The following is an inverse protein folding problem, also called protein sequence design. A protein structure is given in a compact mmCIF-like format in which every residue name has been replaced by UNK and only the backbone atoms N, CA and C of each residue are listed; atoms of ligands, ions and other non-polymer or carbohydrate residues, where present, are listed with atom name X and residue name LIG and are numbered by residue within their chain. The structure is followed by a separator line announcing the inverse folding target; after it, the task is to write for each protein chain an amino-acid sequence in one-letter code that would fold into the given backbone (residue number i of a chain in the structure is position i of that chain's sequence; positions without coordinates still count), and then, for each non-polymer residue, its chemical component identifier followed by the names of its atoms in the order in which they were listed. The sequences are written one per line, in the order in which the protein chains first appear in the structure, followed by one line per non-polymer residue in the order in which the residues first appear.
data_IF_992849328054
#
_entry.id   IF_992849328054
#
_cell.length_a   1.000
_cell.length_b   1.000
_cell.length_c   1.000
_cell.angle_alpha   90.00
_cell.angle_beta   90.00
_cell.angle_gamma   90.00
#
_symmetry.space_group_name_H-M   'P 1'
#
loop_
_entity.id
_entity.type
_entity.pdbx_description
1 polymer ?
#
# COMPACT_ATOMS: atom_id res chain seq x y z
N UNK A 1 25.10 -15.41 -2.48
CA UNK A 1 25.75 -14.86 -3.48
C UNK A 1 26.88 -14.26 -2.86
N UNK A 2 27.76 -14.27 -3.65
CA UNK A 2 29.38 -14.53 -3.37
C UNK A 2 29.95 -12.63 -3.86
N UNK A 3 30.98 -12.74 -2.97
CA UNK A 3 31.65 -11.36 -3.28
C UNK A 3 31.22 -10.90 -4.51
N UNK A 4 32.28 -11.73 -5.58
CA UNK A 4 32.00 -11.41 -6.69
C UNK A 4 30.72 -11.22 -7.79
N UNK A 5 29.24 -12.18 -7.10
CA UNK A 5 28.35 -11.37 -7.91
C UNK A 5 28.34 -10.25 -7.42
N UNK A 6 28.01 -10.08 -5.92
CA UNK A 6 28.07 -9.18 -5.33
C UNK A 6 28.70 -7.29 -6.44
N UNK A 7 29.47 -7.47 -6.86
CA UNK A 7 30.64 -6.79 -7.25
C UNK A 7 30.43 -6.74 -8.77
N UNK A 8 29.68 -7.47 -9.16
CA UNK A 8 28.94 -7.28 -10.27
C UNK A 8 27.97 -6.71 -10.75
N UNK A 9 26.82 -7.35 -9.59
CA UNK A 9 26.11 -5.98 -9.18
C UNK A 9 25.82 -4.81 -9.23
N UNK A 10 27.10 -4.42 -8.26
CA UNK A 10 27.12 -2.61 -8.10
C UNK A 10 27.76 -2.09 -9.07
N UNK A 11 28.73 -3.22 -10.16
CA UNK A 11 29.10 -2.13 -11.33
C UNK A 11 27.92 -2.12 -12.30
N UNK A 12 26.93 -3.21 -12.74
CA UNK A 12 25.91 -2.84 -13.38
C UNK A 12 24.75 -1.48 -12.65
N UNK A 13 24.86 -1.65 -11.14
CA UNK A 13 23.35 -1.09 -10.69
C UNK A 13 24.11 -0.42 -9.48
N UNK A 14 24.89 0.54 -9.46
CA UNK A 14 25.31 1.94 -8.12
C UNK A 14 24.74 2.15 -7.12
N UNK A 15 23.45 1.77 -7.33
CA UNK A 15 22.11 2.10 -6.14
C UNK A 15 22.83 1.29 -5.29
N UNK A 16 22.99 -0.11 -5.74
CA UNK A 16 23.70 -1.29 -4.84
C UNK A 16 24.21 -1.22 -3.89
N UNK A 17 25.51 -0.49 -3.79
CA UNK A 17 26.37 0.02 -3.01
C UNK A 17 26.15 0.67 -1.97
N UNK A 18 24.79 1.52 -2.06
CA UNK A 18 24.03 2.93 -1.17
C UNK A 18 23.07 1.46 -0.51
N UNK A 19 22.40 1.18 -0.70
CA UNK A 19 21.83 -0.25 -0.41
C UNK A 19 22.68 -0.71 0.69
N UNK A 20 23.89 -1.34 0.42
CA UNK A 20 24.60 -1.92 1.39
C UNK A 20 24.99 -1.23 2.48
N UNK A 21 25.51 0.36 2.35
CA UNK A 21 25.32 1.37 2.97
C UNK A 21 24.46 1.45 3.92
N UNK A 22 22.99 1.19 3.98
CA UNK A 22 21.94 1.52 4.89
C UNK A 22 21.58 3.26 4.34
N UNK A 23 22.39 3.87 3.13
CA UNK A 23 21.89 5.14 3.01
C UNK A 23 20.34 5.20 2.92
N UNK A 24 19.65 5.66 3.10
CA UNK A 24 18.63 6.68 2.69
C UNK A 24 18.39 6.87 1.14
N UNK A 25 17.64 6.40 0.78
CA UNK A 25 17.95 6.31 -0.84
C UNK A 25 16.64 6.31 -1.09
N UNK A 26 15.99 7.08 -2.55
CA UNK A 26 15.01 7.36 -3.08
C UNK A 26 14.99 7.40 -4.83
N UNK A 27 14.80 5.80 -5.69
CA UNK A 27 14.41 5.71 -6.64
C UNK A 27 13.37 5.76 -7.08
N UNK A 28 13.01 6.94 -8.23
CA UNK A 28 12.09 7.07 -9.11
C UNK A 28 12.17 6.23 -10.63
N UNK A 29 11.52 5.16 -10.41
CA UNK A 29 11.36 3.90 -12.32
C UNK A 29 11.31 4.86 -13.02
N UNK A 30 12.57 4.96 -14.22
CA UNK A 30 12.40 5.67 -15.26
C UNK A 30 11.38 4.66 -16.51
N UNK A 31 11.43 3.74 -15.90
CA UNK A 31 10.71 2.53 -16.86
C UNK A 31 8.93 2.54 -16.91
N UNK A 32 7.99 3.84 -15.94
CA UNK A 32 6.88 3.88 -15.80
C UNK A 32 6.29 4.08 -16.67
N UNK A 33 5.28 3.15 -16.86
CA UNK A 33 4.53 2.94 -18.27
C UNK A 33 3.00 3.40 -17.85
N UNK A 34 2.43 4.02 -19.05
CA UNK A 34 1.24 4.09 -19.39
C UNK A 34 0.20 3.10 -18.79
N UNK A 35 -1.02 3.06 -18.07
CA UNK A 35 -2.04 2.26 -17.85
C UNK A 35 -1.81 1.01 -18.88
N UNK A 36 -2.27 1.56 -20.31
CA UNK A 36 -2.45 0.89 -21.23
C UNK A 36 -1.43 0.00 -21.77
N UNK A 37 -0.30 0.23 -21.65
CA UNK A 37 1.05 -0.61 -21.36
C UNK A 37 0.96 -1.75 -20.49
N UNK A 38 1.38 -1.27 -19.18
CA UNK A 38 1.13 -1.72 -18.24
C UNK A 38 0.81 -2.84 -17.89
N UNK A 39 -0.51 -2.77 -18.32
CA UNK A 39 -1.85 -3.80 -17.80
C UNK A 39 -2.03 -4.90 -18.14
N UNK A 40 -1.00 -5.24 -19.35
CA UNK A 40 -1.49 -6.75 -19.88
C UNK A 40 0.11 -7.44 -19.09
N UNK A 41 1.10 -6.81 -18.43
CA UNK A 41 2.33 -7.56 -17.74
C UNK A 41 1.46 -8.03 -15.91
N UNK A 42 0.38 -7.50 -15.49
CA UNK A 42 -0.21 -7.44 -14.39
C UNK A 42 -0.97 -9.04 -14.16
N UNK A 43 -1.20 -9.56 -15.37
CA UNK A 43 -1.81 -10.61 -15.23
C UNK A 43 -3.35 -11.20 -14.48
N UNK A 44 -3.42 -10.14 -14.24
CA UNK A 44 -4.85 -9.70 -13.33
C UNK A 44 -5.70 -8.49 -14.30
N UNK A 45 -7.19 -8.47 -14.05
CA UNK A 45 -7.92 -8.15 -15.24
C UNK A 45 -9.30 -6.77 -14.30
N UNK A 46 -9.98 -6.16 -14.85
CA UNK A 46 -10.70 -5.84 -13.72
C UNK A 46 -12.33 -6.53 -13.28
N UNK A 47 -12.26 -7.70 -14.27
CA UNK A 47 -13.28 -8.62 -13.62
C UNK A 47 -12.45 -9.29 -12.42
N UNK A 48 -11.71 -9.80 -12.38
CA UNK A 48 -10.62 -10.07 -10.74
C UNK A 48 -11.11 -9.53 -9.73
N UNK A 49 -10.89 -8.05 -9.79
CA UNK A 49 -11.50 -7.10 -8.96
C UNK A 49 -12.69 -7.04 -8.84
N UNK A 50 -13.34 -7.09 -9.43
CA UNK A 50 -14.99 -6.94 -9.56
C UNK A 50 -15.53 -8.60 -8.78
N UNK A 51 -14.82 -9.66 -9.10
CA UNK A 51 -14.94 -10.77 -8.11
C UNK A 51 -14.59 -10.91 -6.78
N UNK A 52 -13.05 -10.27 -6.44
CA UNK A 52 -13.17 -10.48 -5.44
C UNK A 52 -13.90 -9.27 -4.54
N UNK A 53 -14.06 -7.75 -4.95
CA UNK A 53 -15.63 -7.09 -3.94
C UNK A 53 -16.95 -7.88 -3.80
N UNK A 54 -17.39 -8.60 -5.19
CA UNK A 54 -18.36 -9.49 -4.63
C UNK A 54 -18.24 -10.59 -3.72
N UNK A 55 -16.57 -11.27 -4.16
CA UNK A 55 -16.63 -12.47 -2.37
C UNK A 55 -16.94 -11.65 -1.51
N UNK A 56 -16.10 -10.24 -1.10
CA UNK A 56 -16.27 -9.61 0.24
C UNK A 56 -17.57 -9.26 0.67
N UNK A 57 -18.11 -8.66 -0.55
CA UNK A 57 -19.94 -8.62 -0.14
C UNK A 57 -20.64 -9.74 0.46
N UNK A 58 -20.12 -10.82 -0.35
CA UNK A 58 -20.90 -12.24 -0.02
C UNK A 58 -20.62 -12.32 1.98
N UNK A 59 -19.53 -12.10 2.18
CA UNK A 59 -18.73 -12.44 3.49
C UNK A 59 -19.28 -11.60 4.42
N UNK A 60 -19.57 -10.38 4.12
CA UNK A 60 -20.20 -9.23 5.01
C UNK A 60 -21.45 -9.56 5.81
N UNK A 61 -22.39 -10.82 5.32
CA UNK A 61 -23.23 -11.00 6.57
C UNK A 61 -22.68 -11.62 7.55
N UNK A 62 -21.42 -12.40 7.30
CA UNK A 62 -20.89 -13.47 8.23
C UNK A 62 -19.73 -12.52 9.59
N UNK A 63 -19.32 -11.50 8.95
CA UNK A 63 -18.34 -10.71 9.11
C UNK A 63 -19.14 -9.94 10.47
N UNK A 64 -20.18 -9.41 9.77
CA UNK A 64 -21.56 -9.00 10.86
C UNK A 64 -21.79 -9.61 12.23
N UNK A 65 -22.02 -10.66 11.85
CA UNK A 65 -21.89 -11.76 13.10
C UNK A 65 -20.83 -12.40 13.58
N UNK A 66 -19.65 -12.17 13.15
CA UNK A 66 -18.56 -13.25 13.53
C UNK A 66 -17.94 -12.04 14.56
N UNK A 67 -17.91 -10.53 13.92
CA UNK A 67 -17.08 -9.45 14.71
C UNK A 67 -17.88 -8.51 15.05
N UNK A 68 -18.28 -8.46 16.27
CA UNK A 68 -18.88 -7.05 16.50
C UNK A 68 -19.46 -5.91 16.07
N UNK A 69 -17.70 -5.45 16.19
CA UNK A 69 -16.98 -4.61 15.81
C UNK A 69 -17.29 -4.21 14.18
N UNK A 70 -17.69 -5.13 13.45
CA UNK A 70 -18.53 -5.11 12.55
C UNK A 70 -19.73 -4.37 12.25
N UNK A 71 -20.51 -5.19 12.81
CA UNK A 71 -21.96 -4.16 12.82
C UNK A 71 -22.53 -3.21 11.95
N UNK A 72 -21.78 -2.37 12.62
CA UNK A 72 -22.46 -0.98 12.36
C UNK A 72 -21.96 -0.64 10.98
N UNK A 73 -21.13 -1.55 10.34
CA UNK A 73 -20.61 -1.09 8.98
C UNK A 73 -21.87 -2.29 8.23
N UNK A 74 -22.16 -2.96 8.39
CA UNK A 74 -23.21 -4.17 7.94
C UNK A 74 -21.43 -4.92 7.52
N UNK A 75 -20.69 -5.51 8.40
CA UNK A 75 -19.59 -6.35 8.23
C UNK A 75 -18.49 -5.89 6.75
N UNK A 76 -18.76 -4.26 6.46
CA UNK A 76 -17.97 -3.96 5.44
C UNK A 76 -16.39 -3.77 6.37
N UNK A 77 -15.62 -4.17 5.66
CA UNK A 77 -14.08 -3.75 6.29
C UNK A 77 -13.65 -2.45 5.60
N UNK A 78 -13.28 -1.06 6.00
CA UNK A 78 -12.85 -0.58 4.95
C UNK A 78 -12.19 0.83 6.61
N UNK A 79 -11.86 1.28 5.93
CA UNK A 79 -10.86 2.54 6.95
C UNK A 79 -10.95 4.04 6.24
N UNK A 80 -11.30 4.74 7.55
CA UNK A 80 -11.45 6.48 7.30
C UNK A 80 -10.01 7.07 6.25
N UNK A 81 -10.36 8.31 5.42
CA UNK A 81 -9.68 8.41 4.86
C UNK A 81 -9.35 10.04 5.32
N UNK A 82 -8.52 11.11 5.94
CA UNK A 82 -8.50 11.80 6.51
C UNK A 82 -7.40 12.50 6.21
N UNK A 83 -7.52 14.61 6.13
CA UNK A 83 -6.78 15.39 5.92
C UNK A 83 -6.18 15.71 6.98
N UNK A 84 -4.67 15.43 6.85
CA UNK A 84 -3.76 15.82 7.99
C UNK A 84 -2.90 17.26 7.78
N UNK A 85 -3.82 18.24 7.80
CA UNK A 85 -3.20 19.41 7.62
C UNK A 85 -2.01 19.64 8.88
N UNK A 86 -2.17 19.79 9.89
CA UNK A 86 -0.78 19.72 11.08
C UNK A 86 0.00 19.34 10.75
N UNK A 87 -0.07 17.96 10.36
CA UNK A 87 1.20 16.82 10.16
C UNK A 87 2.07 17.32 8.69
N UNK A 88 1.22 18.00 7.71
CA UNK A 88 1.69 18.36 6.64
C UNK A 88 2.33 20.03 7.06
N UNK A 89 1.75 20.88 7.57
CA UNK A 89 3.09 21.24 8.23
C UNK A 89 4.17 21.81 8.89
N UNK A 90 4.28 20.66 9.99
CA UNK A 90 5.11 19.86 10.85
C UNK A 90 6.06 19.21 9.72
N UNK A 91 5.69 18.74 8.96
CA UNK A 91 7.01 18.31 8.05
C UNK A 91 7.93 19.51 6.90
N UNK A 92 6.76 20.58 6.46
CA UNK A 92 7.36 21.64 6.00
C UNK A 92 8.30 22.00 6.75
N UNK A 93 8.43 22.52 8.45
CA UNK A 93 9.25 22.68 9.52
C UNK A 93 10.20 22.12 9.31
N UNK A 94 9.92 20.79 9.40
CA UNK A 94 10.97 19.73 9.76
C UNK A 94 12.07 19.70 8.81
N UNK A 95 11.47 19.85 7.34
CA UNK A 95 12.22 19.43 6.59
C UNK A 95 12.67 21.29 5.76
N UNK A 96 12.17 22.19 6.03
CA UNK A 96 12.18 23.45 5.35
C UNK A 96 12.15 23.30 3.92
N UNK A 97 11.18 22.46 3.73
CA UNK A 97 10.58 22.62 2.20
C UNK A 97 9.20 22.39 2.04
N UNK A 98 8.55 23.23 1.25
CA UNK A 98 7.00 23.01 1.07
C UNK A 98 6.39 22.10 0.09
N UNK A 99 4.88 20.74 1.15
CA UNK A 99 4.59 20.11 0.23
C UNK A 99 3.61 21.03 -0.23
N UNK A 100 3.34 20.70 -1.63
CA UNK A 100 2.30 21.15 -2.37
C UNK A 100 1.40 20.58 -2.16
N UNK A 101 0.16 20.78 -2.71
CA UNK A 101 -1.18 20.25 -2.37
C UNK A 101 -1.64 19.91 -0.97
N UNK A 102 -2.54 18.94 -0.84
CA UNK A 102 -3.09 18.15 0.32
C UNK A 102 -2.21 16.71 0.96
N UNK A 103 -2.37 16.88 1.90
CA UNK A 103 -1.96 15.67 2.64
C UNK A 103 -3.02 14.82 3.47
N UNK A 104 -3.30 13.80 2.37
CA UNK A 104 -4.14 12.97 3.16
C UNK A 104 -3.90 11.66 4.03
N UNK A 105 -4.47 10.71 5.01
CA UNK A 105 -4.21 9.86 5.62
C UNK A 105 -5.32 8.65 5.52
N UNK A 106 -4.64 7.66 4.34
CA UNK A 106 -5.49 6.18 4.49
C UNK A 106 -5.50 5.47 5.91
N UNK A 107 -6.26 5.45 6.78
CA UNK A 107 -6.57 4.95 8.67
C UNK A 107 -6.44 3.31 7.95
N UNK A 108 -5.70 2.33 7.33
CA UNK A 108 -5.47 1.33 7.20
C UNK A 108 -4.84 0.75 8.85
N UNK A 109 -4.71 1.78 9.27
CA UNK A 109 -3.82 0.84 10.78
C UNK A 109 -5.32 0.83 11.71
N UNK A 110 -6.05 1.31 11.26
CA UNK A 110 -7.29 1.58 12.00
C UNK A 110 -8.44 0.48 11.89
N UNK A 111 -7.94 -0.60 10.93
CA UNK A 111 -9.37 -1.34 10.16
C UNK A 111 -9.42 -2.30 11.37
N UNK A 112 -11.08 -2.70 10.88
CA UNK A 112 -11.78 -3.57 12.37
C UNK A 112 -10.62 -5.15 12.21
N UNK A 113 -10.84 -5.57 12.82
CA UNK A 113 -10.32 -7.40 13.47
C UNK A 113 -8.91 -7.76 13.45
N UNK A 114 -8.29 -6.56 12.57
CA UNK A 114 -6.39 -6.83 12.73
C UNK A 114 -5.82 -5.44 13.38
N UNK A 115 -6.43 -4.23 12.79
CA UNK A 115 -5.58 -3.08 13.10
C UNK A 115 -4.73 -2.39 12.12
N UNK A 116 -4.79 -3.44 10.81
CA UNK A 116 -3.84 -3.23 9.79
C UNK A 116 -4.44 -3.42 8.13
N UNK A 117 -3.58 -2.86 7.46
CA UNK A 117 -3.74 -3.41 5.74
C UNK A 117 -3.96 -4.89 6.00
N UNK A 118 -3.25 -5.97 6.40
CA UNK A 118 -3.26 -7.66 6.23
C UNK A 118 -4.85 -7.59 6.44
N UNK A 119 -5.72 -6.59 7.45
CA UNK A 119 -7.30 -6.99 7.63
C UNK A 119 -7.72 -7.20 5.86
N UNK A 120 -7.72 -6.47 4.83
CA UNK A 120 -8.15 -6.36 3.38
C UNK A 120 -8.23 -7.68 2.87
N UNK A 121 -6.48 -8.39 3.06
CA UNK A 121 -6.61 -9.50 2.18
C UNK A 121 -7.15 -11.00 3.25
N UNK A 122 -7.30 -10.96 4.59
CA UNK A 122 -7.53 -12.03 5.37
C UNK A 122 -8.81 -12.94 4.44
N UNK A 123 -9.76 -12.62 4.31
CA UNK A 123 -11.29 -12.94 3.60
C UNK A 123 -11.48 -13.41 2.48
N UNK A 124 -9.80 -12.98 1.87
CA UNK A 124 -9.96 -13.26 -0.02
C UNK A 124 -9.30 -14.66 -0.03
N UNK A 125 -8.94 -14.87 0.76
CA UNK A 125 -7.75 -15.95 1.08
C UNK A 125 -8.15 -17.69 1.75
N UNK A 126 -9.39 -16.87 2.63
CA UNK A 126 -10.03 -18.46 3.45
C UNK A 126 -11.24 -18.92 2.35
#
# INVERSE_FOLDING_TARGET
MTPQQLNALIADYPLVARLQALEPLTWFNPRATTLAQGLPFVGLGREDVAQAEQRLARFAPYLSAAFPETRATGGVIESELVAIDAMRQALNDRYGRALTGRLWLKKDSHLPISGSIKARAVFMKC
#
